data_IF_840048191578
#
_entry.id   IF_840048191578
#
_cell.length_a   1.000
_cell.length_b   1.000
_cell.length_c   1.000
_cell.angle_alpha   90.00
_cell.angle_beta   90.00
_cell.angle_gamma   90.00
#
_symmetry.space_group_name_H-M   'P 1'
#
loop_
_entity.id
_entity.type
_entity.pdbx_description
1 polymer ?
#
# COMPACT_ATOMS: atom_id res chain seq x y z
N UNK A 1 -48.22 -44.83 3.74
CA UNK A 1 -47.91 -44.86 2.77
C UNK A 1 -47.32 -43.06 2.28
N UNK A 2 -46.19 -42.48 3.22
CA UNK A 2 -45.48 -40.98 3.01
C UNK A 2 -45.32 -40.76 1.57
N UNK A 3 -46.53 -39.99 0.81
CA UNK A 3 -46.09 -39.59 -0.55
C UNK A 3 -44.69 -38.27 -0.36
N UNK A 4 -43.60 -39.02 -0.63
CA UNK A 4 -42.30 -38.57 -1.17
C UNK A 4 -41.85 -37.36 -1.98
N UNK A 5 -43.36 -36.60 -2.33
CA UNK A 5 -43.40 -35.67 -3.62
C UNK A 5 -43.28 -34.01 -2.96
N UNK A 6 -42.97 -33.79 -2.06
CA UNK A 6 -42.40 -32.41 -1.77
C UNK A 6 -41.62 -31.87 -0.95
N UNK A 7 -40.75 -33.31 -1.00
CA UNK A 7 -39.73 -32.63 0.19
C UNK A 7 -38.77 -31.04 -1.04
N UNK A 8 -39.02 -30.21 -0.59
CA UNK A 8 -38.39 -28.83 -0.51
C UNK A 8 -36.79 -28.71 -0.20
N UNK A 9 -35.70 -28.36 -0.80
CA UNK A 9 -34.14 -28.09 -0.36
C UNK A 9 -33.93 -26.83 -0.27
N UNK A 10 -32.99 -26.55 1.28
CA UNK A 10 -33.19 -25.29 1.81
C UNK A 10 -31.84 -24.67 1.43
N UNK A 11 -32.00 -23.34 0.84
CA UNK A 11 -31.00 -22.76 0.04
C UNK A 11 -29.85 -22.15 1.03
N UNK A 12 -29.64 -22.60 2.04
CA UNK A 12 -29.11 -22.33 2.82
C UNK A 12 -28.09 -23.16 3.79
N UNK A 13 -28.78 -24.32 3.95
CA UNK A 13 -28.26 -25.54 4.47
C UNK A 13 -28.39 -26.73 3.89
N UNK A 14 -28.93 -26.45 2.52
CA UNK A 14 -29.15 -27.57 1.42
C UNK A 14 -29.87 -29.14 1.94
N UNK A 15 -30.27 -28.96 2.79
CA UNK A 15 -31.33 -29.93 3.64
C UNK A 15 -32.37 -29.45 2.98
N UNK A 16 -32.59 -31.46 2.19
CA UNK A 16 -34.51 -31.68 2.30
C UNK A 16 -35.55 -31.60 3.45
N UNK A 17 -36.33 -30.28 3.42
CA UNK A 17 -37.75 -30.09 4.43
C UNK A 17 -38.97 -30.36 3.96
N UNK A 18 -39.84 -31.13 4.50
CA UNK A 18 -40.95 -30.57 4.48
C UNK A 18 -41.78 -29.34 4.76
N UNK A 19 -42.06 -28.75 4.03
CA UNK A 19 -42.88 -27.48 4.07
C UNK A 19 -43.91 -27.44 4.65
N UNK A 20 -44.36 -26.48 6.01
CA UNK A 20 -45.33 -26.40 6.64
C UNK A 20 -46.52 -25.58 5.92
N UNK A 21 -45.88 -24.81 4.86
CA UNK A 21 -46.97 -23.74 4.40
C UNK A 21 -45.97 -23.89 2.65
N UNK A 22 -47.47 -23.79 2.17
CA UNK A 22 -47.02 -23.86 0.11
C UNK A 22 -46.07 -22.77 -0.07
N UNK A 23 -45.74 -21.95 0.72
CA UNK A 23 -44.54 -20.52 0.44
C UNK A 23 -43.05 -20.83 0.83
N UNK A 24 -43.08 -21.38 1.73
CA UNK A 24 -42.19 -22.09 2.56
C UNK A 24 -40.79 -22.30 2.09
N UNK A 25 -39.27 -21.60 1.95
CA UNK A 25 -38.79 -21.62 1.21
C UNK A 25 -37.57 -22.04 2.02
N UNK A 26 -37.39 -21.75 3.29
CA UNK A 26 -36.23 -22.49 4.33
C UNK A 26 -36.75 -23.37 5.53
N UNK A 27 -36.19 -24.27 5.62
CA UNK A 27 -36.47 -25.37 6.86
C UNK A 27 -36.41 -24.78 7.89
N UNK A 28 -36.35 -23.70 8.33
CA UNK A 28 -36.45 -23.25 10.15
C UNK A 28 -36.42 -21.68 9.75
N UNK A 29 -36.36 -21.13 10.32
CA UNK A 29 -36.49 -19.20 10.42
C UNK A 29 -35.10 -18.98 11.17
N UNK A 30 -33.90 -19.74 11.65
CA UNK A 30 -32.85 -19.48 11.16
C UNK A 30 -32.03 -19.71 10.47
N UNK A 31 -32.47 -20.72 9.14
CA UNK A 31 -32.06 -20.44 8.14
C UNK A 31 -32.19 -19.18 7.08
N UNK A 32 -33.47 -19.01 7.67
CA UNK A 32 -34.38 -17.28 6.84
C UNK A 32 -33.73 -16.25 7.45
N UNK A 33 -33.32 -16.60 8.52
CA UNK A 33 -32.67 -15.08 9.50
C UNK A 33 -31.04 -14.97 8.83
N UNK A 34 -30.46 -16.17 8.97
CA UNK A 34 -29.28 -16.66 7.81
C UNK A 34 -28.86 -15.83 6.27
N UNK A 35 -30.26 -16.37 5.46
CA UNK A 35 -30.41 -15.67 4.28
C UNK A 35 -30.42 -14.15 4.30
N UNK A 36 -31.66 -13.64 5.25
CA UNK A 36 -32.09 -12.27 4.88
C UNK A 36 -30.93 -11.52 5.66
N UNK A 37 -29.84 -11.76 6.52
CA UNK A 37 -28.97 -10.86 7.49
C UNK A 37 -27.98 -9.84 6.79
N UNK A 38 -27.76 -10.14 5.82
CA UNK A 38 -26.67 -9.59 4.59
C UNK A 38 -27.33 -8.91 3.63
N UNK A 39 -28.19 -9.53 3.11
CA UNK A 39 -28.70 -8.85 1.67
C UNK A 39 -29.32 -7.94 1.94
N UNK A 40 -29.97 -6.69 3.06
CA UNK A 40 -30.22 -5.79 3.22
C UNK A 40 -29.18 -4.45 3.15
N UNK A 41 -28.07 -5.17 3.72
CA UNK A 41 -27.20 -4.39 3.61
C UNK A 41 -26.04 -4.14 2.41
N UNK A 42 -26.56 -4.74 1.22
CA UNK A 42 -25.66 -4.20 -0.09
C UNK A 42 -24.43 -4.93 0.21
N UNK A 43 -23.73 -5.28 -1.22
CA UNK A 43 -22.14 -5.77 -1.52
C UNK A 43 -21.22 -4.62 -0.19
N UNK A 44 -21.33 -4.50 0.97
CA UNK A 44 -20.30 -3.69 1.41
C UNK A 44 -18.91 -4.08 1.34
N UNK A 45 -18.38 -5.21 0.96
CA UNK A 45 -16.99 -5.35 0.46
C UNK A 45 -16.81 -5.18 -0.70
N UNK A 46 -17.83 -4.96 -2.15
CA UNK A 46 -17.65 -4.20 -3.00
C UNK A 46 -16.81 -2.10 -2.66
N UNK A 47 -17.85 -1.78 -1.95
CA UNK A 47 -17.57 -0.43 -1.55
C UNK A 47 -16.38 -0.27 -0.56
N UNK A 48 -16.06 -1.28 -0.10
CA UNK A 48 -14.99 -1.32 1.37
C UNK A 48 -13.49 -1.81 0.00
N UNK A 49 -13.69 -2.41 -1.15
CA UNK A 49 -12.80 -2.56 -2.09
C UNK A 49 -12.68 -1.25 -2.94
N UNK A 50 -13.52 -0.64 -3.35
CA UNK A 50 -13.10 0.28 -4.46
C UNK A 50 -12.78 1.59 -3.24
N UNK A 51 -13.29 1.93 -2.53
CA UNK A 51 -12.67 2.70 -1.50
C UNK A 51 -11.02 2.80 -0.83
N UNK A 52 -11.01 1.37 -0.69
CA UNK A 52 -9.33 1.11 -0.50
C UNK A 52 -8.48 1.15 -1.77
N UNK A 53 -8.86 0.76 -2.81
CA UNK A 53 -8.48 1.29 -4.13
C UNK A 53 -8.51 2.51 -4.70
N UNK A 54 -9.08 3.49 -3.94
CA UNK A 54 -9.18 5.31 -4.56
C UNK A 54 -8.02 5.58 -3.87
N UNK A 55 -8.07 5.04 -2.43
CA UNK A 55 -7.14 5.39 -1.67
C UNK A 55 -5.54 5.12 -2.07
N UNK A 56 -5.41 3.70 -2.66
CA UNK A 56 -4.22 3.21 -2.94
C UNK A 56 -3.79 3.67 -4.62
N UNK A 57 -4.84 3.89 -5.14
CA UNK A 57 -4.59 4.50 -6.21
C UNK A 57 -4.00 6.11 -6.12
N UNK A 58 -4.45 7.05 -5.66
CA UNK A 58 -3.96 8.09 -4.88
C UNK A 58 -2.89 8.51 -4.42
N UNK A 59 -2.49 7.30 -3.72
CA UNK A 59 -1.07 7.71 -2.86
C UNK A 59 -0.26 7.30 -4.11
N UNK A 60 -0.27 5.98 -5.14
CA UNK A 60 0.65 6.02 -6.12
C UNK A 60 1.09 7.64 -7.12
N UNK A 61 -0.76 8.22 -7.52
CA UNK A 61 -0.16 9.34 -8.19
C UNK A 61 0.61 10.46 -7.34
N UNK A 62 0.07 10.52 -5.98
CA UNK A 62 1.22 11.53 -5.03
C UNK A 62 2.49 11.19 -5.23
N UNK A 63 3.08 9.53 -5.14
CA UNK A 63 4.34 9.13 -5.64
C UNK A 63 4.86 9.57 -6.63
N UNK A 64 3.83 9.16 -7.76
CA UNK A 64 4.46 9.56 -9.04
C UNK A 64 4.85 11.24 -9.37
N UNK A 65 3.95 11.84 -8.41
CA UNK A 65 3.94 13.40 -8.47
C UNK A 65 5.36 13.55 -8.12
N UNK A 66 6.15 13.29 -7.26
CA UNK A 66 7.12 13.92 -6.44
C UNK A 66 8.41 13.02 -6.80
N UNK A 67 7.96 11.70 -7.27
CA UNK A 67 9.28 10.88 -8.01
C UNK A 67 9.70 11.37 -9.41
N UNK A 68 8.54 11.99 -10.29
CA UNK A 68 8.87 12.01 -11.49
C UNK A 68 9.91 13.89 -11.54
N UNK A 69 9.23 14.79 -10.58
CA UNK A 69 10.18 16.00 -9.94
C UNK A 69 12.15 15.50 -10.02
N UNK A 70 12.82 16.28 -10.38
CA UNK A 70 14.10 16.29 -10.67
C UNK A 70 14.46 16.24 -8.98
N UNK A 71 15.74 16.28 -8.76
CA UNK A 71 16.37 15.45 -7.67
C UNK A 71 16.03 17.26 -6.49
N UNK A 72 16.21 18.16 -7.18
CA UNK A 72 16.67 19.43 -6.67
C UNK A 72 15.12 19.92 -6.14
N UNK A 73 13.53 19.48 -6.92
CA UNK A 73 12.64 19.89 -6.85
C UNK A 73 12.08 19.34 -5.72
N UNK A 74 12.04 18.01 -5.79
CA UNK A 74 11.12 17.12 -4.72
C UNK A 74 11.08 17.62 -3.51
N UNK A 75 12.20 18.18 -2.67
CA UNK A 75 11.32 18.93 -1.65
C UNK A 75 10.51 20.06 -1.86
N UNK A 76 10.54 20.98 -2.40
CA UNK A 76 9.30 21.78 -2.87
C UNK A 76 8.39 21.06 -3.11
N UNK A 77 8.11 20.02 -3.94
CA UNK A 77 6.90 19.33 -4.33
C UNK A 77 6.32 18.65 -3.33
N UNK A 78 7.13 18.15 -2.08
CA UNK A 78 6.37 17.83 -0.65
C UNK A 78 6.04 18.94 -0.03
N UNK A 79 6.80 19.96 0.27
CA UNK A 79 5.79 20.80 0.45
C UNK A 79 4.66 21.27 0.21
N UNK A 80 4.62 21.44 -1.30
CA UNK A 80 3.19 22.02 -1.72
C UNK A 80 2.21 20.72 -1.36
N UNK A 81 2.60 19.20 -0.89
CA UNK A 81 1.86 18.47 -0.83
C UNK A 81 1.24 18.78 0.85
N UNK A 82 2.25 19.11 1.75
CA UNK A 82 1.76 19.54 2.48
C UNK A 82 1.27 20.81 3.29
N UNK A 83 1.15 21.35 2.22
CA UNK A 83 0.23 22.89 2.14
C UNK A 83 -1.24 22.44 2.10
N UNK A 84 -1.40 21.59 1.47
CA UNK A 84 -3.06 21.45 1.31
C UNK A 84 -3.44 20.22 2.31
N UNK A 85 -2.65 19.73 3.49
CA UNK A 85 -3.09 19.11 4.63
C UNK A 85 -4.13 19.25 5.70
N UNK A 86 -4.34 20.68 5.62
CA UNK A 86 -5.09 21.42 6.62
C UNK A 86 -7.02 21.18 5.02
N UNK A 87 -6.81 20.99 4.50
CA UNK A 87 -7.84 21.23 3.20
C UNK A 87 -8.31 19.74 3.61
N UNK A 88 -7.27 18.97 2.82
CA UNK A 88 -7.48 17.44 1.96
C UNK A 88 -7.72 16.24 3.31
N UNK A 89 -9.12 15.88 3.47
CA UNK A 89 -9.14 14.66 4.72
C UNK A 89 -8.70 13.39 4.02
N UNK A 90 -8.46 13.26 2.73
CA UNK A 90 -8.02 12.10 2.40
C UNK A 90 -6.62 11.96 1.97
N UNK A 91 -5.92 13.20 1.80
CA UNK A 91 -4.48 13.08 1.66
C UNK A 91 -3.69 12.93 3.27
N UNK A 92 -4.93 13.50 4.51
CA UNK A 92 -4.41 13.25 5.41
C UNK A 92 -4.28 11.53 5.98
N UNK A 93 -5.15 11.11 5.34
CA UNK A 93 -5.02 9.47 5.66
C UNK A 93 -4.48 8.37 5.12
N UNK A 94 -3.92 9.12 3.59
CA UNK A 94 -2.64 8.34 2.97
C UNK A 94 -1.92 8.88 3.40
N UNK A 95 -1.19 10.05 4.31
CA UNK A 95 -0.25 9.97 4.87
C UNK A 95 0.06 9.58 5.81
N UNK A 96 -1.05 9.46 6.85
CA UNK A 96 -1.38 8.80 8.19
C UNK A 96 -1.51 7.23 7.79
N UNK A 97 -1.47 6.73 7.01
CA UNK A 97 -1.73 5.25 7.14
C UNK A 97 -0.61 4.08 7.69
N UNK A 98 -1.01 3.36 8.61
CA UNK A 98 -0.11 2.33 9.33
C UNK A 98 0.24 1.48 8.81
N UNK A 99 -0.44 1.35 7.14
CA UNK A 99 0.24 -0.30 6.02
C UNK A 99 1.70 0.90 5.53
N UNK A 100 1.34 2.10 4.58
CA UNK A 100 2.80 2.69 3.92
C UNK A 100 3.45 3.27 4.86
N UNK A 101 3.03 3.42 6.08
CA UNK A 101 4.36 3.65 6.89
C UNK A 101 5.30 2.48 7.40
N UNK A 102 4.14 1.15 7.33
CA UNK A 102 5.67 0.10 7.52
C UNK A 102 5.80 -0.67 6.88
N UNK A 103 5.34 -0.40 5.37
CA UNK A 103 5.95 -0.94 4.18
C UNK A 103 7.57 -1.31 3.33
N UNK A 104 8.30 -2.23 3.75
CA UNK A 104 9.62 -2.27 2.84
C UNK A 104 9.54 -1.35 1.77
N UNK A 105 11.13 -0.51 1.65
CA UNK A 105 10.90 0.41 0.81
C UNK A 105 11.20 -0.47 -0.73
N UNK A 106 11.39 0.57 -1.38
CA UNK A 106 11.45 -0.46 -3.08
C UNK A 106 12.06 -0.69 -3.68
N UNK A 107 12.60 -1.89 -3.96
CA UNK A 107 13.84 -2.44 -4.75
C UNK A 107 14.77 -1.35 -5.53
N UNK A 108 13.89 -0.40 -5.92
CA UNK A 108 14.72 1.16 -5.88
C UNK A 108 15.59 1.66 -5.11
N UNK A 109 15.34 1.70 -4.21
CA UNK A 109 14.95 2.37 -2.36
C UNK A 109 14.26 3.29 -2.43
N UNK A 110 13.47 3.92 -3.48
CA UNK A 110 12.45 5.07 -3.39
C UNK A 110 11.04 4.34 -2.16
N UNK A 111 11.19 5.54 -1.49
CA UNK A 111 10.12 5.53 -0.37
C UNK A 111 8.75 6.04 -0.92
N UNK A 112 8.02 5.44 -0.05
CA UNK A 112 6.20 5.46 -0.41
C UNK A 112 6.29 6.70 0.28
N UNK A 113 5.33 7.83 -0.67
CA UNK A 113 4.61 8.96 -0.08
C UNK A 113 4.16 9.10 1.33
N UNK A 114 3.75 8.65 2.00
CA UNK A 114 4.28 8.59 3.75
C UNK A 114 4.78 8.57 4.57
N UNK A 115 6.32 7.68 4.09
CA UNK A 115 7.64 7.40 4.28
C UNK A 115 8.76 8.31 4.02
N UNK A 116 7.78 9.00 2.60
CA UNK A 116 8.92 10.29 2.18
C UNK A 116 8.48 11.85 3.17
N UNK A 117 7.04 12.05 3.14
CA UNK A 117 6.23 12.87 4.19
C UNK A 117 7.17 12.90 5.36
N UNK A 118 6.77 11.69 6.07
CA UNK A 118 7.31 11.26 7.45
C UNK A 118 8.73 11.17 7.58
N UNK A 119 9.97 11.40 6.47
CA UNK A 119 11.47 11.80 6.45
C UNK A 119 11.40 13.34 6.41
N UNK A 120 10.66 13.65 5.38
CA UNK A 120 10.67 15.68 5.23
C UNK A 120 10.17 16.26 6.60
N UNK A 121 8.94 15.37 7.52
CA UNK A 121 8.84 16.54 8.36
C UNK A 121 9.52 16.24 9.68
N UNK A 122 10.11 15.15 10.02
CA UNK A 122 11.17 14.77 11.06
C UNK A 122 12.65 15.64 10.43
N UNK A 123 13.00 15.96 8.98
CA UNK A 123 14.20 16.53 8.86
C UNK A 123 14.05 18.53 9.20
N UNK A 124 12.71 18.65 8.80
CA UNK A 124 12.31 20.13 8.76
C UNK A 124 11.29 20.74 10.28
N UNK A 125 11.14 19.65 10.59
CA UNK A 125 9.68 20.15 12.30
C UNK A 125 10.41 19.44 13.52
N UNK A 126 11.56 18.43 13.10
CA UNK A 126 11.83 17.92 14.13
C UNK A 126 10.65 16.39 14.79
N UNK A 127 9.22 16.83 14.08
CA UNK A 127 8.40 15.93 14.23
C UNK A 127 7.79 14.64 13.66
N UNK A 128 6.88 13.87 14.05
CA UNK A 128 6.52 13.08 13.31
C UNK A 128 5.22 13.28 12.11
N UNK A 129 5.23 13.04 11.35
CA UNK A 129 4.45 13.26 10.57
C UNK A 129 2.61 13.56 10.92
N UNK A 130 1.91 12.47 11.77
CA UNK A 130 1.14 12.07 12.35
C UNK A 130 0.68 13.33 13.78
N UNK A 131 2.03 14.31 13.62
CA UNK A 131 2.48 14.70 15.36
C UNK A 131 2.08 15.99 14.53
N UNK A 132 3.08 16.48 13.30
CA UNK A 132 2.69 17.30 12.62
C UNK A 132 0.81 17.93 11.86
N UNK A 133 0.23 16.56 11.28
CA UNK A 133 -1.10 16.91 10.90
C UNK A 133 -1.77 17.40 12.29
N UNK A 134 -1.88 16.79 13.18
CA UNK A 134 -2.44 17.21 14.75
C UNK A 134 -2.37 18.77 14.99
N UNK A 135 -0.75 19.31 14.83
CA UNK A 135 -0.80 20.52 14.95
C UNK A 135 -1.31 21.58 14.24
N UNK A 136 -0.97 20.86 13.11
CA UNK A 136 -2.10 21.95 11.97
C UNK A 136 -3.12 21.90 12.11
N UNK A 137 -3.89 20.94 12.13
CA UNK A 137 -5.40 20.45 12.91
C UNK A 137 -5.64 21.60 13.67
N UNK A 138 -5.08 21.92 14.75
CA UNK A 138 -5.07 22.78 15.89
C UNK A 138 -5.03 23.90 15.68
N UNK A 139 -4.20 24.40 14.52
CA UNK A 139 -3.98 25.85 13.96
C UNK A 139 -3.05 26.53 14.49
N UNK A 140 -1.65 25.34 15.39
CA UNK A 140 -0.66 26.00 15.69
C UNK A 140 0.37 26.31 14.74
N UNK A 141 0.94 27.29 14.64
CA UNK A 141 2.42 27.21 13.69
C UNK A 141 3.03 25.82 14.55
N UNK A 142 3.52 25.52 13.14
CA UNK A 142 4.81 24.31 13.38
C UNK A 142 5.95 24.94 13.13
N UNK A 143 6.84 26.11 13.90
CA UNK A 143 8.11 26.40 13.95
C UNK A 143 9.14 25.81 12.86
N UNK A 144 9.42 25.67 11.81
CA UNK A 144 10.80 24.64 11.74
C UNK A 144 11.74 24.73 12.72
N UNK A 145 12.34 23.63 12.69
CA UNK A 145 14.04 23.84 13.28
C UNK A 145 14.58 24.42 12.63
N UNK A 146 14.92 25.39 12.61
CA UNK A 146 16.00 25.86 12.28
C UNK A 146 17.44 25.10 11.42
N UNK A 147 17.31 24.70 10.44
CA UNK A 147 18.48 23.40 10.24
C UNK A 147 19.75 24.32 10.06
N UNK A 148 20.66 24.01 11.02
CA UNK A 148 21.61 24.71 11.41
C UNK A 148 22.84 23.92 10.36
N UNK A 149 22.77 24.64 9.23
CA UNK A 149 23.54 23.83 8.04
C UNK A 149 25.02 23.89 8.86
N UNK A 150 25.70 24.10 9.65
CA UNK A 150 26.54 24.04 10.20
C UNK A 150 26.57 22.34 10.54
N UNK A 151 26.29 21.88 9.62
CA UNK A 151 27.08 20.05 9.72
C UNK A 151 28.42 20.89 9.81
N UNK A 152 29.18 20.80 11.02
CA UNK A 152 30.45 20.14 11.26
C UNK A 152 30.45 18.94 10.79
N UNK A 153 30.65 18.48 9.14
CA UNK A 153 31.84 17.65 8.78
C UNK A 153 32.68 17.44 8.88
N UNK A 154 32.63 16.93 10.65
CA UNK A 154 34.28 16.20 11.70
C UNK A 154 34.43 15.29 10.69
N UNK A 155 35.54 15.68 10.96
CA UNK A 155 36.62 15.20 9.72
C UNK A 155 35.83 13.55 9.90
N UNK A 156 35.61 13.39 8.56
CA UNK A 156 35.33 11.77 8.21
C UNK A 156 35.76 10.99 8.35
N UNK A 157 35.83 9.87 9.67
CA UNK A 157 36.19 9.26 10.20
C UNK A 157 37.11 8.13 9.31
N UNK A 158 38.37 8.50 9.20
CA UNK A 158 39.29 7.89 8.33
C UNK A 158 39.14 6.44 8.82
N UNK A 159 38.72 5.22 7.94
CA UNK A 159 38.62 3.78 8.27
C UNK A 159 39.72 3.66 8.49
N UNK A 160 40.05 3.48 10.24
CA UNK A 160 41.59 2.69 10.42
C UNK A 160 41.74 1.59 9.43
N UNK A 161 42.64 0.90 9.28
CA UNK A 161 43.10 0.15 8.54
C UNK A 161 42.43 -1.30 9.30
N UNK A 162 41.53 -1.45 10.07
CA UNK A 162 41.29 -2.53 11.45
C UNK A 162 39.68 -2.96 11.18
N UNK A 163 39.47 -2.45 9.94
CA UNK A 163 37.83 -3.24 9.22
C UNK A 163 38.11 -4.45 8.73
N UNK A 164 38.21 -5.48 9.57
CA UNK A 164 38.56 -6.53 8.48
C UNK A 164 36.93 -7.35 8.17
N UNK A 165 37.04 -7.98 7.23
CA UNK A 165 35.38 -8.02 6.46
C UNK A 165 34.99 -9.35 7.94
N UNK A 166 35.45 -9.83 8.90
CA UNK A 166 34.65 -10.18 9.74
C UNK A 166 33.89 -9.51 11.11
N UNK A 167 34.33 -8.30 11.04
CA UNK A 167 33.96 -7.14 12.05
C UNK A 167 33.35 -6.30 11.65
N UNK A 168 33.05 -6.46 10.08
CA UNK A 168 31.78 -5.46 9.59
C UNK A 168 30.63 -6.04 9.63
N UNK A 169 29.65 -6.46 10.96
CA UNK A 169 27.85 -6.13 10.63
C UNK A 169 27.03 -5.27 9.55
N UNK A 170 27.41 -5.42 8.70
CA UNK A 170 26.78 -4.68 7.56
C UNK A 170 24.83 -5.63 7.69
N UNK A 171 24.02 -4.93 7.98
CA UNK A 171 22.53 -5.26 8.29
C UNK A 171 22.27 -4.94 6.70
N UNK A 172 23.05 -5.27 5.78
CA UNK A 172 22.56 -5.36 4.23
C UNK A 172 22.70 -7.16 4.14
N UNK A 173 21.62 -7.82 4.31
CA UNK A 173 21.48 -9.46 3.49
C UNK A 173 22.59 -8.57 1.67
N UNK A 174 23.59 -9.35 2.05
CA UNK A 174 23.88 -9.37 0.14
C UNK A 174 23.05 -9.34 0.00
N UNK A 175 22.39 -8.35 -1.39
CA UNK A 175 21.43 -8.59 -2.25
C UNK A 175 22.36 -9.92 -3.10
N UNK A 176 21.33 -11.12 -3.27
CA UNK A 176 21.94 -12.41 -3.89
C UNK A 176 21.71 -11.81 -5.06
N UNK A 177 23.11 -11.71 -5.66
CA UNK A 177 22.98 -10.96 -7.39
C UNK A 177 22.50 -12.82 -8.04
N UNK A 178 21.14 -12.73 -8.19
CA UNK A 178 20.91 -13.00 -9.43
C UNK A 178 21.05 -12.62 -10.65
N UNK A 179 22.13 -11.98 -11.09
CA UNK A 179 22.99 -11.57 -12.05
C UNK A 179 23.47 -12.78 -13.02
N UNK A 180 22.13 -13.50 -13.30
CA UNK A 180 22.87 -14.69 -13.85
C UNK A 180 21.52 -15.20 -14.44
N UNK A 181 20.50 -14.24 -14.70
CA UNK A 181 19.54 -14.45 -16.01
C UNK A 181 21.23 -14.45 -17.08
N UNK A 182 21.36 -15.71 -17.56
CA UNK A 182 22.33 -15.82 -19.16
C UNK A 182 22.16 -14.37 -20.18
N UNK A 183 23.13 -14.40 -20.64
CA UNK A 183 23.04 -13.48 -21.84
C UNK A 183 22.66 -14.43 -22.79
N UNK A 184 22.35 -16.13 -22.45
CA UNK A 184 22.03 -16.82 -23.51
C UNK A 184 19.89 -16.59 -23.63
N UNK A 185 19.59 -16.73 -22.06
CA UNK A 185 18.18 -16.27 -21.46
C UNK A 185 17.63 -15.30 -22.61
N UNK A 186 18.34 -13.78 -23.10
CA UNK A 186 18.15 -13.06 -23.62
C UNK A 186 18.31 -12.95 -24.93
N UNK A 187 19.25 -13.59 -25.52
CA UNK A 187 19.42 -14.16 -26.72
C UNK A 187 18.26 -15.03 -27.24
N UNK A 188 17.43 -16.28 -26.32
CA UNK A 188 17.04 -17.02 -26.67
C UNK A 188 15.29 -16.05 -26.79
N UNK A 189 15.27 -15.22 -26.13
CA UNK A 189 13.82 -14.28 -25.81
C UNK A 189 13.45 -13.94 -27.43
N UNK A 190 14.65 -12.99 -27.64
CA UNK A 190 15.03 -12.30 -29.35
C UNK A 190 14.72 -13.30 -29.95
N UNK A 191 15.34 -14.37 -30.30
CA UNK A 191 15.06 -15.24 -31.40
C UNK A 191 13.62 -16.12 -31.23
N UNK A 192 12.82 -16.24 -30.44
CA UNK A 192 11.60 -16.78 -30.58
C UNK A 192 11.21 -15.34 -31.21
N UNK A 193 11.33 -14.37 -30.93
CA UNK A 193 10.04 -13.13 -30.99
C UNK A 193 10.63 -13.02 -32.66
N UNK A 194 11.74 -12.89 -33.41
CA UNK A 194 12.15 -13.00 -34.35
C UNK A 194 11.39 -14.08 -35.21
N UNK A 195 11.17 -15.14 -34.94
CA UNK A 195 10.49 -15.98 -35.77
C UNK A 195 9.17 -15.76 -35.60
N UNK A 196 8.50 -15.77 -34.55
CA UNK A 196 6.84 -15.01 -34.37
C UNK A 196 6.53 -14.57 -35.75
N UNK A 197 7.86 -13.09 -35.94
CA UNK A 197 7.14 -12.20 -36.98
C UNK A 197 7.42 -12.51 -38.24
N UNK A 198 8.58 -13.45 -38.82
CA UNK A 198 8.45 -14.33 -39.70
C UNK A 198 7.24 -15.34 -40.25
N UNK A 199 6.29 -16.01 -39.63
CA UNK A 199 5.34 -16.41 -39.71
C UNK A 199 4.25 -15.15 -39.63
N UNK A 200 4.04 -14.25 -39.93
CA UNK A 200 2.91 -13.16 -39.91
C UNK A 200 2.99 -12.47 -41.37
N UNK A 201 3.66 -12.72 -42.14
CA UNK A 201 4.32 -12.37 -43.02
C UNK A 201 3.90 -13.43 -44.33
#
# INVERSE_FOLDING_TARGET
MLDSSNLKVCPKCNQGFEPRRTNQTYCSRDCQKKASRNTSQGDRSAEYRAMSDAHYSRAEDLFHMVYSAPPCERLGVMKDILEHVPHDAGLRRILCDPQLLRDVPRADGRKNIAKAANSYTQMFFGVSIKTYIREVQSGKDVEGVEVNRQVNCGPVPRIGRRLTRANVHCWHKPVQSNAAASVADYQHALQEHLLRLQHLL
#
